data_IF_361842301188
#
_entry.id   IF_361842301188
#
_cell.length_a   1.000
_cell.length_b   1.000
_cell.length_c   1.000
_cell.angle_alpha   90.00
_cell.angle_beta   90.00
_cell.angle_gamma   90.00
#
_symmetry.space_group_name_H-M   'P 1'
#
loop_
_entity.id
_entity.type
_entity.pdbx_description
1 polymer ?
#
# COMPACT_ATOMS: atom_id res chain seq x y z
N UNK A 1 5.23 0.68 3.75
CA UNK A 1 5.06 0.10 2.43
C UNK A 1 4.77 -0.91 1.87
N UNK A 2 5.80 -2.00 2.80
CA UNK A 2 4.68 -2.91 2.24
C UNK A 2 3.46 -3.98 2.49
N UNK A 3 2.68 -3.25 3.90
CA UNK A 3 1.33 -3.24 4.00
C UNK A 3 0.86 -2.68 2.88
N UNK A 4 1.05 -1.97 2.22
CA UNK A 4 0.28 -0.74 1.28
C UNK A 4 0.12 -1.75 0.17
N UNK A 5 1.41 -1.92 -0.41
CA UNK A 5 1.56 -2.44 -1.97
C UNK A 5 1.21 -3.92 -1.77
N UNK A 6 1.17 -4.77 -0.72
CA UNK A 6 1.56 -6.37 -0.78
C UNK A 6 -0.20 -6.52 -0.01
N UNK A 7 -0.71 -5.73 0.60
CA UNK A 7 -1.60 -6.18 0.85
C UNK A 7 -3.25 -5.55 0.37
N UNK A 8 -3.61 -4.15 1.03
CA UNK A 8 -4.10 -3.22 0.66
C UNK A 8 -4.16 -2.73 -1.01
N UNK A 9 -3.36 -2.09 -1.69
CA UNK A 9 -3.46 -2.03 -2.95
C UNK A 9 -3.71 -3.14 -3.92
N UNK A 10 -3.18 -4.05 -3.60
CA UNK A 10 -3.56 -5.64 -4.15
C UNK A 10 -4.80 -6.31 -4.13
N UNK A 11 -5.43 -6.16 -3.17
CA UNK A 11 -6.82 -6.40 -2.96
C UNK A 11 -7.69 -5.89 -3.78
N UNK A 12 -7.64 -4.16 -3.61
CA UNK A 12 -8.35 -3.32 -4.46
C UNK A 12 -7.91 -3.84 -5.99
N UNK A 13 -6.49 -3.99 -6.02
CA UNK A 13 -6.45 -4.31 -7.62
C UNK A 13 -7.51 -5.73 -8.10
N UNK A 14 -7.49 -6.52 -7.15
CA UNK A 14 -8.06 -7.68 -7.30
C UNK A 14 -9.72 -7.75 -7.69
N UNK A 15 -10.11 -7.03 -6.62
CA UNK A 15 -11.68 -6.60 -6.79
C UNK A 15 -12.28 -5.80 -7.63
N UNK A 16 -11.73 -4.78 -8.48
CA UNK A 16 -11.76 -4.20 -9.48
C UNK A 16 -12.15 -4.59 -10.45
N UNK A 17 -13.03 -4.54 -11.19
CA UNK A 17 -13.15 -5.00 -12.40
C UNK A 17 -11.86 -5.30 -13.67
N UNK A 18 -11.39 -3.90 -13.62
CA UNK A 18 -10.33 -3.83 -14.61
C UNK A 18 -9.17 -4.33 -14.18
N UNK A 19 -8.91 -4.83 -13.11
CA UNK A 19 -8.00 -5.32 -12.45
C UNK A 19 -6.11 -4.29 -12.42
N UNK A 20 -7.51 -2.89 -12.30
CA UNK A 20 -6.05 -1.76 -12.18
C UNK A 20 -4.27 -2.10 -11.59
N UNK A 21 -3.41 -1.86 -12.52
CA UNK A 21 -1.89 -2.56 -11.38
C UNK A 21 -2.09 -1.21 -10.21
N UNK A 22 -1.03 -2.16 -9.14
CA UNK A 22 -0.47 -1.78 -7.81
C UNK A 22 0.14 -0.35 -8.03
N UNK A 23 0.75 -0.08 -8.90
CA UNK A 23 1.41 1.34 -9.41
C UNK A 23 0.90 2.16 -9.72
N UNK A 24 -0.67 1.94 -10.28
CA UNK A 24 -1.72 3.35 -10.71
C UNK A 24 -2.02 3.27 -10.13
N UNK A 25 -2.92 2.57 -9.23
CA UNK A 25 -3.65 2.27 -7.35
C UNK A 25 -2.66 3.28 -6.94
N UNK A 26 -1.53 3.16 -6.96
CA UNK A 26 -0.36 4.07 -5.87
C UNK A 26 -0.42 5.17 -6.22
N UNK A 27 -0.15 5.68 -7.65
CA UNK A 27 -0.23 6.96 -8.29
C UNK A 27 -1.74 7.74 -8.00
N UNK A 28 -2.80 7.08 -7.72
CA UNK A 28 -4.19 7.61 -7.89
C UNK A 28 -4.28 7.98 -6.42
N UNK A 29 -4.03 7.04 -5.40
CA UNK A 29 -3.69 7.25 -4.05
C UNK A 29 -3.17 8.18 -3.30
N UNK A 30 -1.82 8.45 -4.17
CA UNK A 30 -1.07 9.41 -3.77
C UNK A 30 -1.33 11.09 -4.22
N UNK A 31 -2.12 10.88 -5.06
CA UNK A 31 -2.93 12.32 -5.15
C UNK A 31 -3.47 12.72 -4.55
N UNK A 32 -4.63 11.55 -4.14
CA UNK A 32 -5.69 11.60 -3.35
C UNK A 32 -5.37 11.88 -1.90
N UNK A 33 -4.62 11.24 -1.16
CA UNK A 33 -4.29 11.23 0.13
C UNK A 33 -3.17 11.66 0.58
N UNK A 34 -2.04 11.52 -0.17
CA UNK A 34 -0.76 11.81 0.36
C UNK A 34 -0.72 13.63 0.65
N UNK A 35 -0.04 13.52 2.03
CA UNK A 35 0.22 14.96 2.62
C UNK A 35 0.94 16.05 1.38
N UNK A 36 0.16 17.61 1.06
CA UNK A 36 1.02 17.71 0.24
C UNK A 36 2.40 18.58 1.23
N UNK A 37 3.59 19.03 0.25
CA UNK A 37 4.63 19.12 0.80
C UNK A 37 4.69 20.59 0.25
N UNK A 38 5.79 21.49 0.91
CA UNK A 38 6.10 22.52 -0.10
C UNK A 38 7.58 22.08 -0.18
N UNK A 39 8.51 23.11 -1.33
CA UNK A 39 9.52 22.73 -1.07
C UNK A 39 10.12 23.74 -2.29
N UNK A 40 11.12 24.55 -2.01
CA UNK A 40 11.65 25.75 -1.98
C UNK A 40 13.12 25.45 -3.25
N UNK A 41 12.53 25.86 -4.69
CA UNK A 41 13.91 25.75 -6.03
C UNK A 41 14.09 27.15 -6.35
N UNK A 42 14.79 27.59 -6.41
CA UNK A 42 15.51 28.90 -6.86
C UNK A 42 14.26 29.83 -5.74
N UNK A 43 13.65 30.52 -6.38
CA UNK A 43 12.91 32.02 -5.42
C UNK A 43 11.52 31.28 -5.86
N UNK A 44 10.86 30.10 -6.41
CA UNK A 44 9.69 29.73 -6.22
C UNK A 44 9.65 28.71 -5.67
N UNK A 45 8.20 28.30 -5.26
CA UNK A 45 7.44 27.83 -4.39
C UNK A 45 6.79 26.42 -5.16
N UNK A 46 7.23 25.29 -4.72
CA UNK A 46 6.23 23.77 -5.17
C UNK A 46 5.56 23.23 -4.11
N UNK A 47 4.02 22.62 -4.82
CA UNK A 47 3.63 22.06 -3.71
C UNK A 47 3.73 20.91 -4.88
N UNK A 48 3.76 19.36 -3.85
CA UNK A 48 4.20 18.21 -4.31
C UNK A 48 3.67 16.95 -3.17
N UNK A 49 3.47 16.10 -3.33
CA UNK A 49 2.88 14.53 -3.14
C UNK A 49 3.54 13.58 -2.98
N UNK A 50 3.89 12.91 -2.27
CA UNK A 50 5.16 12.03 -2.20
C UNK A 50 4.59 11.16 -0.47
N UNK A 51 4.05 9.87 -1.32
CA UNK A 51 3.67 9.03 -0.53
C UNK A 51 4.93 7.72 -0.10
N UNK A 52 5.96 7.88 -0.58
CA UNK A 52 7.26 7.25 -0.61
C UNK A 52 8.21 7.47 0.73
N UNK A 53 8.15 8.87 0.65
CA UNK A 53 9.06 9.83 1.96
C UNK A 53 7.58 10.14 3.08
N UNK A 54 6.78 9.86 3.43
CA UNK A 54 5.50 9.73 4.47
C UNK A 54 6.48 9.22 5.50
N UNK A 55 6.37 9.91 6.38
CA UNK A 55 7.08 9.00 8.17
C UNK A 55 5.83 7.86 8.12
N UNK A 56 6.00 6.87 9.26
CA UNK A 56 5.25 6.16 9.84
C UNK A 56 3.65 6.13 9.91
N UNK A 57 3.96 7.35 10.25
CA UNK A 57 2.44 7.70 11.25
C UNK A 57 1.39 8.29 10.32
N UNK A 58 2.10 8.98 9.13
CA UNK A 58 1.48 10.03 7.97
C UNK A 58 1.31 8.84 6.78
N UNK A 59 1.58 7.64 6.87
CA UNK A 59 1.62 6.74 6.17
C UNK A 59 0.44 5.75 6.26
N UNK A 60 0.45 5.36 7.66
CA UNK A 60 -0.92 4.71 8.43
C UNK A 60 -2.08 5.55 8.09
N UNK A 61 -2.07 6.98 8.53
CA UNK A 61 -3.42 7.57 8.34
C UNK A 61 -3.66 7.60 6.89
N UNK A 62 -2.70 7.30 5.83
CA UNK A 62 -3.35 7.73 4.48
C UNK A 62 -3.84 6.19 3.53
N UNK A 63 -3.50 4.72 4.87
CA UNK A 63 -3.95 3.51 4.85
C UNK A 63 -5.31 3.63 5.18
N UNK A 64 -5.49 4.34 6.65
CA UNK A 64 -6.96 4.08 7.07
C UNK A 64 -7.94 4.92 6.05
N UNK A 65 -7.21 6.35 4.92
CA UNK A 65 -7.87 7.35 4.07
C UNK A 65 -8.41 5.85 3.02
N UNK A 66 -7.78 5.20 2.71
CA UNK A 66 -7.31 4.06 1.22
C UNK A 66 -8.68 3.52 2.20
N UNK A 67 -8.87 2.76 2.96
CA UNK A 67 -9.41 1.99 3.09
C UNK A 67 -10.71 2.34 3.48
N UNK A 68 -11.32 3.35 3.98
CA UNK A 68 -12.58 3.91 4.32
C UNK A 68 -12.87 4.50 2.96
N UNK A 69 -12.49 5.17 1.91
CA UNK A 69 -12.59 5.29 0.68
C UNK A 69 -12.91 3.76 0.00
N UNK A 70 -12.71 2.76 -0.05
CA UNK A 70 -12.85 1.66 -1.13
C UNK A 70 -13.63 1.28 -0.25
N UNK A 71 -14.16 1.01 1.02
CA UNK A 71 -15.51 0.39 1.88
C UNK A 71 -16.54 1.48 1.06
N UNK A 72 -16.17 3.03 1.22
CA UNK A 72 -17.68 3.65 1.35
C UNK A 72 -17.88 3.82 -0.41
N UNK A 73 -16.75 4.28 -1.14
CA UNK A 73 -16.90 4.22 -2.34
C UNK A 73 -16.99 3.06 -3.68
N UNK A 74 -15.84 1.96 -3.16
CA UNK A 74 -15.99 0.53 -4.49
C UNK A 74 -16.59 -0.20 -3.88
N UNK A 75 -17.24 -0.60 -2.88
CA UNK A 75 -17.69 -1.21 -1.55
C UNK A 75 -16.83 -2.37 -1.56
N UNK A 76 -15.60 -2.47 -1.33
CA UNK A 76 -14.67 -3.25 -1.17
C UNK A 76 -14.33 -2.78 0.37
N UNK A 77 -14.51 -4.38 1.51
CA UNK A 77 -14.43 -4.26 2.85
C UNK A 77 -12.92 -4.57 3.15
N UNK A 78 -11.96 -3.86 3.44
CA UNK A 78 -10.79 -4.01 3.37
C UNK A 78 -10.56 -4.21 4.89
N UNK A 79 -9.98 -5.73 5.68
CA UNK A 79 -10.27 -5.48 6.96
C UNK A 79 -8.68 -4.60 7.65
N UNK A 80 -9.18 -4.40 8.42
CA UNK A 80 -8.18 -3.43 9.07
C UNK A 80 -6.56 -3.84 9.46
N UNK A 81 -5.64 -3.39 9.78
CA UNK A 81 -4.72 -3.47 10.24
C UNK A 81 -4.21 -4.39 11.64
N UNK A 82 -5.42 -3.74 12.19
CA UNK A 82 -5.92 -4.41 13.74
C UNK A 82 -6.23 -6.03 13.68
N UNK A 83 -6.60 -6.56 12.47
CA UNK A 83 -7.18 -7.67 12.49
C UNK A 83 -6.00 -9.04 12.14
N UNK A 84 -5.25 -7.79 11.11
CA UNK A 84 -4.13 -8.47 10.81
C UNK A 84 -3.18 -8.74 12.17
N UNK A 85 -2.80 -7.87 12.73
CA UNK A 85 -2.62 -8.05 14.10
C UNK A 85 -3.17 -9.49 14.55
N UNK A 86 -4.10 -9.95 14.80
CA UNK A 86 -4.55 -11.17 15.12
C UNK A 86 -4.59 -12.43 14.09
N UNK A 87 -4.05 -12.05 13.15
CA UNK A 87 -4.00 -13.11 11.91
C UNK A 87 -2.56 -13.36 11.88
N UNK A 88 -1.64 -13.32 12.61
CA UNK A 88 -0.48 -13.08 12.29
C UNK A 88 0.06 -14.33 14.00
N UNK A 89 -0.89 -14.13 14.66
CA UNK A 89 -1.02 -15.38 15.71
C UNK A 89 -1.07 -16.93 15.34
N UNK A 90 -1.58 -16.73 13.85
CA UNK A 90 -2.54 -18.34 12.71
C UNK A 90 -1.73 -18.63 11.67
N UNK A 91 -0.26 -18.41 12.31
CA UNK A 91 0.94 -19.83 11.95
C UNK A 91 0.77 -20.34 10.78
N UNK A 92 0.60 -20.17 9.54
CA UNK A 92 0.68 -20.67 8.39
C UNK A 92 1.07 -19.90 6.96
N UNK A 93 1.41 -19.19 6.93
CA UNK A 93 1.44 -18.42 5.69
C UNK A 93 2.95 -17.78 5.24
N UNK A 94 3.73 -17.50 6.29
CA UNK A 94 4.87 -17.18 6.62
C UNK A 94 6.06 -18.72 5.75
N UNK A 95 5.93 -19.86 5.76
CA UNK A 95 6.54 -20.84 5.78
C UNK A 95 6.50 -21.20 3.91
N UNK A 96 5.48 -20.55 3.07
CA UNK A 96 5.19 -21.17 1.58
C UNK A 96 5.87 -20.28 0.89
N UNK A 97 6.10 -18.75 1.29
CA UNK A 97 7.21 -18.05 0.67
C UNK A 97 9.07 -17.96 0.81
N UNK A 98 9.06 -18.41 1.91
CA UNK A 98 10.46 -18.70 2.62
C UNK A 98 11.11 -20.09 1.24
N UNK A 99 10.30 -20.75 1.08
CA UNK A 99 10.81 -21.93 0.17
C UNK A 99 10.37 -22.07 -1.11
N UNK A 100 10.28 -20.73 -1.52
CA UNK A 100 10.11 -20.48 -3.46
C UNK A 100 11.45 -19.45 -3.45
N UNK A 101 12.06 -19.39 -2.62
CA UNK A 101 13.43 -18.48 -2.94
C UNK A 101 14.65 -19.39 -2.47
N UNK A 102 14.82 -20.57 -2.30
CA UNK A 102 16.20 -21.29 -2.08
C UNK A 102 16.48 -22.10 -3.37
N UNK A 103 15.60 -22.19 -4.88
CA UNK A 103 16.32 -22.78 -6.08
C UNK A 103 16.80 -21.49 -6.99
N UNK A 104 16.72 -20.74 -6.65
CA UNK A 104 17.63 -19.68 -7.54
C UNK A 104 19.48 -19.71 -7.61
N UNK A 105 19.80 -20.56 -6.56
CA UNK A 105 21.46 -20.91 -6.73
C UNK A 105 22.05 -22.26 -7.04
N UNK A 106 21.58 -22.70 -8.55
CA UNK A 106 22.10 -23.46 -9.08
C UNK A 106 23.08 -23.38 -10.22
N UNK A 107 23.78 -23.22 -10.03
CA UNK A 107 25.25 -23.65 -10.70
C UNK A 107 25.95 -21.89 -10.95
N UNK A 108 27.44 -21.82 -10.50
CA UNK A 108 28.60 -22.13 -11.33
C UNK A 108 29.53 -22.92 -9.94
#
# INVERSE_FOLDING_TARGET
MKYLFGVVLKIISEELPDHPSTEVLYRKFEKMFAPVRETRIFRNYFRYQDLKNCSPQELDDVIEKIILFSSENLGIELKERLDYKKWEVSEVYIGAYNDQWTDYNRKI
#
